data_IF_180195105919
#
_entry.id   IF_180195105919
#
_cell.length_a   1.000
_cell.length_b   1.000
_cell.length_c   1.000
_cell.angle_alpha   90.00
_cell.angle_beta   90.00
_cell.angle_gamma   90.00
#
_symmetry.space_group_name_H-M   'P 1'
#
loop_
_entity.id
_entity.type
_entity.pdbx_description
1 polymer ?
#
# COMPACT_ATOMS: atom_id res chain seq x y z
N UNK A 1 -3.10 18.45 -14.84
CA UNK A 1 -2.46 19.90 -13.66
C UNK A 1 -2.62 18.90 -12.54
N UNK A 2 -3.22 17.69 -11.88
CA UNK A 2 -3.58 17.19 -10.89
C UNK A 2 -2.45 15.91 -10.35
N UNK A 3 -1.49 16.33 -11.04
CA UNK A 3 -0.39 14.95 -10.71
C UNK A 3 0.70 15.28 -11.26
N UNK A 4 1.90 14.84 -10.79
CA UNK A 4 3.52 14.92 -11.26
C UNK A 4 4.16 13.43 -11.59
N UNK A 5 4.64 13.48 -12.47
CA UNK A 5 5.09 12.34 -13.35
C UNK A 5 6.67 12.51 -13.22
N UNK A 6 7.11 11.50 -12.64
CA UNK A 6 8.90 11.32 -12.23
C UNK A 6 9.36 10.52 -13.40
N UNK A 7 10.59 10.81 -13.48
CA UNK A 7 12.17 9.64 -13.91
C UNK A 7 13.03 10.05 -13.23
N UNK A 8 13.97 9.01 -13.25
CA UNK A 8 15.31 8.45 -12.80
C UNK A 8 15.02 8.26 -11.44
N UNK A 9 14.05 7.69 -11.03
CA UNK A 9 13.37 7.69 -9.55
C UNK A 9 13.92 5.76 -9.28
N UNK A 10 14.65 4.61 -8.12
CA UNK A 10 14.27 4.04 -8.11
C UNK A 10 14.85 3.29 -6.39
N UNK A 11 14.86 2.79 -6.07
CA UNK A 11 15.60 1.98 -4.70
C UNK A 11 16.75 1.47 -4.95
N UNK A 12 17.60 2.03 -4.04
CA UNK A 12 19.21 1.92 -3.90
C UNK A 12 19.33 0.44 -3.26
N UNK A 13 19.96 -0.49 -4.40
CA UNK A 13 20.06 -2.16 -3.82
C UNK A 13 18.66 -3.24 -4.31
N UNK A 14 18.07 -2.74 -4.63
CA UNK A 14 16.70 -3.21 -4.88
C UNK A 14 17.09 -3.74 -6.22
N UNK A 15 17.44 -4.66 -6.40
CA UNK A 15 17.72 -5.33 -7.56
C UNK A 15 17.68 -7.17 -7.50
N UNK A 16 17.47 -7.80 -8.86
CA UNK A 16 17.33 -9.24 -8.89
C UNK A 16 15.90 -9.71 -9.28
N UNK A 17 15.16 -8.80 -10.43
CA UNK A 17 13.80 -8.95 -10.57
C UNK A 17 13.10 -9.55 -9.77
N UNK A 18 12.16 -11.27 -9.91
CA UNK A 18 11.22 -11.28 -9.46
C UNK A 18 11.78 -11.54 -7.64
N UNK A 19 10.92 -10.42 -6.74
CA UNK A 19 11.10 -10.13 -5.45
C UNK A 19 11.16 -9.02 -4.84
N UNK A 20 11.40 -8.06 -5.91
CA UNK A 20 11.94 -6.42 -5.60
C UNK A 20 10.26 -5.83 -5.44
N UNK A 21 9.29 -6.21 -6.07
CA UNK A 21 7.84 -6.05 -5.78
C UNK A 21 7.72 -5.86 -3.68
N UNK A 22 8.03 -6.80 -3.39
CA UNK A 22 8.32 -7.02 -1.93
C UNK A 22 8.71 -5.45 -1.21
N UNK A 23 9.59 -4.79 -1.98
CA UNK A 23 10.35 -3.72 -1.27
C UNK A 23 9.83 -2.53 -2.26
N UNK A 24 9.23 -2.33 -2.65
CA UNK A 24 8.60 -0.97 -3.44
C UNK A 24 8.02 -0.03 -2.58
N UNK A 25 7.24 -0.25 -1.21
CA UNK A 25 7.16 0.60 -0.34
C UNK A 25 7.96 0.62 0.95
N UNK A 26 9.05 0.09 1.05
CA UNK A 26 10.03 -0.10 2.04
C UNK A 26 11.29 -0.16 1.91
N UNK A 27 11.79 0.20 0.56
CA UNK A 27 13.10 -0.05 -0.01
C UNK A 27 13.99 -0.75 0.68
N UNK A 28 13.87 -1.88 1.46
CA UNK A 28 14.71 -2.74 1.59
C UNK A 28 15.81 -3.31 0.78
N UNK A 29 17.26 -3.46 1.04
CA UNK A 29 18.20 -3.35 0.75
C UNK A 29 18.36 -5.26 -0.48
N UNK A 30 18.73 -5.44 -1.26
CA UNK A 30 19.61 -7.14 -1.17
C UNK A 30 17.80 -8.16 -0.74
N UNK A 31 16.93 -8.08 -1.67
CA UNK A 31 15.71 -8.94 -1.64
C UNK A 31 15.59 -10.51 -2.44
N UNK A 32 16.99 -10.31 -3.13
CA UNK A 32 17.22 -11.94 -3.36
C UNK A 32 18.72 -12.43 -2.37
N UNK A 33 19.09 -11.58 -1.65
CA UNK A 33 20.12 -12.46 -1.01
C UNK A 33 19.81 -13.39 -0.06
N UNK A 34 20.65 -14.14 0.46
CA UNK A 34 20.02 -14.92 1.36
C UNK A 34 19.87 -14.77 2.89
N UNK A 35 19.02 -15.00 3.32
CA UNK A 35 18.37 -13.97 4.85
C UNK A 35 17.65 -13.02 4.58
N UNK A 36 17.57 -12.18 3.44
CA UNK A 36 16.58 -11.56 2.98
C UNK A 36 15.36 -11.11 4.36
N UNK A 37 15.52 -10.17 4.94
CA UNK A 37 14.29 -9.51 5.67
C UNK A 37 13.68 -8.40 5.78
N UNK A 38 12.35 -8.28 5.29
CA UNK A 38 12.00 -7.11 4.69
C UNK A 38 11.86 -6.01 6.04
N UNK A 39 11.67 -4.38 5.87
CA UNK A 39 11.31 -3.78 6.65
C UNK A 39 10.10 -3.00 6.80
N UNK A 40 10.25 -1.98 7.33
CA UNK A 40 8.42 -1.43 7.75
C UNK A 40 8.18 -0.66 6.00
N UNK A 41 7.03 -1.01 6.09
CA UNK A 41 6.83 -0.07 4.84
C UNK A 41 5.92 1.24 5.39
N UNK A 42 6.20 1.90 4.06
CA UNK A 42 5.96 3.35 4.21
C UNK A 42 4.41 3.68 4.99
N UNK A 43 3.19 2.60 4.79
CA UNK A 43 1.91 2.76 5.09
C UNK A 43 1.60 2.48 6.90
N UNK A 44 2.66 1.50 7.05
CA UNK A 44 2.74 1.18 8.44
C UNK A 44 3.81 1.98 9.41
N UNK A 45 4.86 2.95 8.60
CA UNK A 45 5.59 3.91 9.49
C UNK A 45 4.80 5.00 9.37
N UNK A 46 3.99 5.38 8.64
CA UNK A 46 3.09 6.59 8.56
C UNK A 46 1.94 5.86 9.96
N UNK A 47 1.74 4.96 10.12
CA UNK A 47 0.53 4.59 11.48
C UNK A 47 1.00 5.08 12.63
N UNK A 48 2.45 4.64 12.41
CA UNK A 48 3.46 4.46 14.04
C UNK A 48 3.63 5.76 13.86
N UNK A 49 3.10 6.80 13.62
CA UNK A 49 3.62 7.96 13.66
C UNK A 49 2.41 9.09 13.41
N UNK A 50 1.34 8.78 12.84
CA UNK A 50 0.21 9.20 13.12
C UNK A 50 -1.14 8.79 14.36
N UNK A 51 -0.29 7.87 14.88
CA UNK A 51 -1.46 6.73 15.74
C UNK A 51 -2.96 6.18 14.88
N UNK A 52 -3.31 5.60 15.51
CA UNK A 52 -4.71 5.18 14.55
C UNK A 52 -5.97 6.49 15.31
N UNK A 53 -6.19 7.55 14.31
CA UNK A 53 -7.18 8.50 14.20
C UNK A 53 -8.31 7.78 13.92
N UNK A 54 -8.89 6.91 12.84
CA UNK A 54 -9.53 6.26 12.09
C UNK A 54 -9.67 4.97 13.14
N UNK A 55 -10.96 4.25 12.52
CA UNK A 55 -11.32 2.99 12.67
C UNK A 55 -10.59 1.70 12.50
N UNK A 56 -9.64 2.08 11.38
CA UNK A 56 -8.91 1.09 10.72
C UNK A 56 -7.53 2.18 10.09
N UNK A 57 -6.43 1.60 10.71
CA UNK A 57 -5.41 2.40 11.02
C UNK A 57 -4.53 2.34 9.22
N UNK A 58 -4.56 1.16 9.09
CA UNK A 58 -4.80 1.37 6.95
C UNK A 58 -5.45 0.45 6.65
N UNK A 59 -5.89 0.08 5.62
CA UNK A 59 -6.86 -0.83 4.43
C UNK A 59 -5.20 -1.50 3.47
N UNK A 60 -4.85 -2.43 3.87
CA UNK A 60 -4.42 -3.16 2.75
C UNK A 60 -4.49 -4.16 2.00
N UNK A 61 -5.13 -4.08 0.72
CA UNK A 61 -5.97 -4.33 -0.16
C UNK A 61 -5.01 -5.11 -1.75
N UNK A 62 -5.67 -5.94 -2.27
CA UNK A 62 -5.58 -6.56 -3.21
C UNK A 62 -6.30 -6.50 -4.51
N UNK A 63 -5.91 -6.64 -5.67
CA UNK A 63 -6.41 -7.14 -7.06
C UNK A 63 -5.83 -8.28 -7.69
N UNK A 64 -6.67 -9.77 -7.76
CA UNK A 64 -6.07 -10.95 -8.01
C UNK A 64 -4.55 -11.04 -7.34
N UNK A 65 -4.67 -11.25 -5.81
CA UNK A 65 -3.47 -11.65 -5.38
C UNK A 65 -3.64 -13.06 -4.84
N UNK A 66 -2.79 -13.47 -4.53
CA UNK A 66 -2.60 -14.83 -3.13
C UNK A 66 -2.74 -14.71 -2.33
N UNK A 67 -3.76 -14.39 -1.29
CA UNK A 67 -4.49 -13.93 0.23
C UNK A 67 -3.15 -14.96 1.13
N UNK A 68 -2.48 -13.55 1.77
CA UNK A 68 -1.79 -13.84 3.23
C UNK A 68 -0.31 -14.35 2.31
N UNK A 69 0.26 -14.04 1.34
CA UNK A 69 1.25 -14.10 0.55
C UNK A 69 1.50 -13.33 -0.35
N UNK A 70 0.93 -12.45 -0.64
CA UNK A 70 1.11 -11.37 -1.50
C UNK A 70 0.61 -10.18 -0.98
N UNK A 71 1.57 -8.85 -0.84
CA UNK A 71 0.91 -7.57 0.10
C UNK A 71 2.06 -6.56 -0.19
N UNK A 72 1.94 -5.46 -0.34
CA UNK A 72 2.82 -3.96 -0.38
C UNK A 72 2.89 -4.08 1.39
N UNK A 73 2.45 -4.10 2.21
CA UNK A 73 2.74 -4.04 3.41
C UNK A 73 2.90 -4.67 4.64
N UNK A 74 4.29 -4.22 5.21
CA UNK A 74 5.08 -5.06 5.93
C UNK A 74 5.37 -4.59 7.01
N UNK A 75 5.19 -4.95 8.22
CA UNK A 75 5.89 -4.51 9.73
C UNK A 75 7.31 -3.97 10.15
N UNK A 76 7.07 -3.31 11.08
CA UNK A 76 8.58 -2.94 11.35
C UNK A 76 9.65 -4.60 11.41
N UNK A 77 9.16 -5.41 11.52
CA UNK A 77 9.96 -6.65 11.80
C UNK A 77 9.92 -7.58 10.85
N UNK A 78 9.27 -6.93 9.50
CA UNK A 78 9.48 -7.28 8.24
C UNK A 78 8.83 -8.97 7.97
N UNK A 79 7.86 -8.89 8.70
CA UNK A 79 6.50 -9.58 8.47
C UNK A 79 5.55 -9.04 7.32
N UNK A 80 4.72 -10.00 6.46
CA UNK A 80 3.98 -9.59 5.58
C UNK A 80 2.36 -9.26 6.05
N UNK A 81 2.05 -8.05 6.07
CA UNK A 81 0.67 -7.96 6.22
C UNK A 81 -0.78 -8.41 5.15
N UNK A 82 -1.22 -9.08 5.26
CA UNK A 82 -2.47 -9.62 4.81
C UNK A 82 -3.18 -8.60 3.90
N UNK A 83 -3.00 -8.84 2.66
CA UNK A 83 -4.25 -7.73 1.97
C UNK A 83 -5.87 -8.13 1.75
N UNK A 84 -6.91 -7.58 1.69
CA UNK A 84 -8.10 -8.10 1.51
C UNK A 84 -8.09 -7.92 -0.16
N UNK A 85 -8.84 -8.45 -0.98
CA UNK A 85 -9.20 -8.83 -2.32
C UNK A 85 -10.66 -9.01 -2.46
N UNK A 86 -11.44 -8.90 -1.30
CA UNK A 86 -13.16 -8.71 -1.35
C UNK A 86 -13.62 -7.90 -1.37
N UNK A 87 -14.20 -7.00 -2.22
CA UNK A 87 -14.66 -5.92 -2.26
C UNK A 87 -16.59 -5.83 -1.06
N UNK A 88 -17.23 -6.78 -1.19
CA UNK A 88 -17.81 -7.13 -0.88
C UNK A 88 -17.32 -7.68 0.85
N UNK A 89 -16.37 -8.02 1.39
CA UNK A 89 -16.19 -8.37 2.76
C UNK A 89 -15.35 -6.77 3.21
N UNK A 90 -14.56 -5.63 2.36
CA UNK A 90 -14.21 -4.51 2.72
C UNK A 90 -15.57 -3.61 2.91
N UNK A 91 -16.61 -4.14 1.87
CA UNK A 91 -17.67 -2.98 2.50
C UNK A 91 -18.57 -3.40 3.64
N UNK A 92 -18.51 -4.73 3.90
CA UNK A 92 -19.26 -5.10 5.48
C UNK A 92 -18.17 -4.73 6.51
N UNK A 93 -16.72 -4.95 6.57
CA UNK A 93 -15.95 -4.44 7.34
C UNK A 93 -16.09 -2.58 7.77
N UNK A 94 -16.65 -2.13 6.65
CA UNK A 94 -16.43 -0.73 6.82
C UNK A 94 -18.10 -0.24 7.68
N UNK A 95 -19.18 -0.95 6.72
CA UNK A 95 -20.31 -0.36 7.02
C UNK A 95 -21.54 -1.28 7.94
N UNK A 96 -20.99 -2.28 8.12
CA UNK A 96 -22.05 -3.13 7.90
C UNK A 96 -21.63 -3.59 9.85
N UNK A 97 -22.46 -3.20 10.95
CA UNK A 97 -22.55 -3.50 11.97
C UNK A 97 -22.88 -4.67 12.70
N UNK A 98 -21.96 -5.55 13.72
CA UNK A 98 -22.55 -6.67 14.16
C UNK A 98 -23.29 -6.47 15.33
N UNK A 99 -24.11 -7.93 15.35
CA UNK A 99 -25.01 -8.13 16.24
C UNK A 99 -23.77 -8.20 18.32
N UNK A 100 -24.89 -7.69 19.11
CA UNK A 100 -24.52 -7.37 19.97
C UNK A 100 -22.80 -8.28 20.68
N UNK A 101 -23.91 -9.73 20.28
CA UNK A 101 -23.33 -11.26 20.56
C UNK A 101 -21.81 -11.27 19.59
N UNK A 102 -21.54 -11.00 18.33
CA UNK A 102 -20.42 -10.70 17.68
C UNK A 102 -19.82 -9.80 18.03
N UNK A 103 -20.08 -8.68 18.42
CA UNK A 103 -19.38 -7.16 18.85
C UNK A 103 -18.59 -7.76 20.24
N UNK A 104 -19.81 -8.63 21.36
CA UNK A 104 -18.79 -9.17 22.33
C UNK A 104 -17.72 -9.92 22.33
N UNK A 105 -18.01 -10.90 21.35
CA UNK A 105 -16.83 -11.96 20.79
C UNK A 105 -15.57 -11.62 20.30
N UNK A 106 -15.80 -9.86 19.56
CA UNK A 106 -14.78 -9.61 19.16
C UNK A 106 -13.74 -8.85 20.29
N UNK A 107 -14.65 -8.23 20.80
CA UNK A 107 -13.98 -8.06 21.89
C UNK A 107 -13.21 -8.85 23.34
N UNK A 108 -14.15 -10.00 23.14
CA UNK A 108 -12.96 -11.33 24.00
C UNK A 108 -11.76 -11.65 23.25
N UNK A 109 -11.60 -11.57 22.02
CA UNK A 109 -10.45 -11.96 21.15
C UNK A 109 -9.38 -11.04 21.41
N UNK A 110 -9.83 -9.42 21.36
CA UNK A 110 -8.88 -8.44 21.16
C UNK A 110 -8.27 -8.47 23.08
N UNK A 111 -8.73 -8.91 24.11
CA UNK A 111 -8.57 -9.20 25.19
C UNK A 111 -7.78 -10.18 25.38
N UNK A 112 -7.68 -11.30 24.54
CA UNK A 112 -6.97 -12.44 24.68
C UNK A 112 -5.72 -12.68 23.63
N UNK A 113 -5.53 -11.38 22.89
CA UNK A 113 -4.51 -11.16 21.99
C UNK A 113 -3.80 -9.98 23.29
N UNK A 114 -4.39 -9.24 23.72
CA UNK A 114 -3.62 -8.29 25.07
C UNK A 114 -2.93 -9.12 25.84
N UNK A 115 -3.26 -10.35 26.59
CA UNK A 115 -2.84 -11.03 27.54
C UNK A 115 -1.47 -11.76 26.84
N UNK A 116 -1.80 -12.58 25.95
CA UNK A 116 -0.65 -12.97 25.15
C UNK A 116 0.92 -12.02 24.66
N UNK A 117 0.13 -10.89 24.23
CA UNK A 117 1.31 -9.81 23.99
C UNK A 117 2.03 -9.87 25.15
N UNK A 118 1.72 -9.72 26.54
CA UNK A 118 1.48 -9.46 27.76
C UNK A 118 3.12 -10.60 28.12
N UNK A 119 2.52 -11.86 27.88
CA UNK A 119 3.09 -12.98 28.08
C UNK A 119 4.04 -12.87 26.73
N UNK A 120 4.14 -12.79 26.12
CA UNK A 120 5.38 -12.26 24.86
C UNK A 120 6.61 -11.41 25.69
N UNK A 121 6.06 -9.99 26.04
CA UNK A 121 6.41 -9.27 26.49
C UNK A 121 7.36 -9.81 27.99
N UNK A 122 7.12 -10.28 28.85
CA UNK A 122 7.15 -10.67 30.11
C UNK A 122 8.73 -12.15 29.62
N UNK A 123 8.43 -12.44 28.48
CA UNK A 123 9.06 -13.52 28.23
C UNK A 123 10.39 -13.01 27.60
N UNK A 124 10.39 -12.09 26.83
CA UNK A 124 11.59 -11.34 26.12
C UNK A 124 12.56 -10.39 27.26
N UNK A 125 11.71 -10.08 28.15
CA UNK A 125 12.07 -9.30 29.17
C UNK A 125 13.17 -10.35 30.08
N UNK A 126 12.79 -11.56 30.39
CA UNK A 126 13.40 -12.54 30.82
C UNK A 126 14.93 -13.25 29.50
N UNK A 127 14.79 -12.88 28.86
CA UNK A 127 15.82 -13.27 27.09
C UNK A 127 16.75 -12.34 28.04
N UNK A 128 15.89 -10.41 27.52
CA UNK A 128 17.13 -9.65 27.31
C UNK A 128 18.26 -9.42 28.32
N UNK A 129 17.25 -10.06 29.64
CA UNK A 129 18.67 -10.17 31.12
C UNK A 129 19.73 -11.33 30.42
N UNK A 130 19.53 -12.00 30.18
CA UNK A 130 20.49 -13.22 29.44
C UNK A 130 21.29 -12.96 28.54
N UNK A 131 20.74 -11.89 27.84
CA UNK A 131 21.26 -11.59 25.85
C UNK A 131 22.88 -10.51 26.27
N UNK A 132 23.57 -10.76 25.06
CA UNK A 132 24.29 -9.95 25.28
C UNK A 132 23.83 -8.80 24.02
N UNK A 133 25.26 -7.76 24.25
CA UNK A 133 24.69 -6.56 24.06
C UNK A 133 24.43 -6.73 22.19
N UNK A 134 24.78 -6.79 21.18
CA UNK A 134 23.95 -6.96 20.14
C UNK A 134 22.40 -7.44 19.42
N UNK A 135 21.99 -8.61 20.48
CA UNK A 135 21.05 -9.13 20.85
C UNK A 135 20.13 -8.49 21.77
N UNK A 136 20.40 -7.87 22.83
CA UNK A 136 19.56 -6.53 23.59
C UNK A 136 18.59 -5.59 22.04
N UNK A 137 19.98 -5.14 21.27
CA UNK A 137 19.45 -4.60 20.17
C UNK A 137 18.57 -4.48 19.43
N UNK A 138 17.94 -6.11 19.24
CA UNK A 138 16.98 -6.56 18.64
C UNK A 138 16.03 -6.94 19.47
N UNK A 139 15.95 -7.11 20.38
CA UNK A 139 15.18 -6.87 21.85
C UNK A 139 14.40 -5.77 21.92
N UNK A 140 15.03 -4.60 21.92
CA UNK A 140 14.53 -3.10 21.81
C UNK A 140 13.71 -3.09 20.92
N UNK A 141 14.22 -3.64 19.36
CA UNK A 141 13.25 -3.26 18.20
C UNK A 141 11.64 -4.26 18.42
N UNK A 142 11.93 -5.57 18.84
CA UNK A 142 10.96 -6.14 19.52
C UNK A 142 9.89 -6.10 20.81
N UNK A 143 10.51 -5.38 21.42
CA UNK A 143 9.73 -4.19 22.41
C UNK A 143 9.07 -3.50 21.93
N UNK A 144 9.75 -2.10 21.06
CA UNK A 144 8.84 -1.08 20.38
C UNK A 144 7.21 -1.96 19.63
N UNK A 145 7.95 -2.87 19.15
CA UNK A 145 7.00 -3.61 18.06
C UNK A 145 5.94 -4.13 18.47
N UNK A 146 6.15 -4.98 19.78
CA UNK A 146 4.91 -5.24 21.29
C UNK A 146 3.91 -3.93 21.68
N UNK A 147 4.83 -2.80 22.37
CA UNK A 147 3.90 -1.89 22.69
C UNK A 147 3.30 -1.09 21.66
N UNK A 148 3.42 -1.15 19.89
CA UNK A 148 2.93 -0.60 19.16
C UNK A 148 1.67 -1.64 18.74
N UNK A 149 1.67 -3.04 18.99
CA UNK A 149 0.45 -4.11 18.90
C UNK A 149 -0.42 -3.26 19.97
N UNK A 150 0.07 -3.69 21.25
CA UNK A 150 -0.63 -3.22 22.54
C UNK A 150 -1.70 -2.02 21.98
N UNK A 151 -0.53 -0.93 21.94
CA UNK A 151 -0.95 0.33 21.48
C UNK A 151 -2.60 0.53 20.45
N UNK A 152 -2.24 -0.45 19.63
CA UNK A 152 -3.38 -0.79 18.11
C UNK A 152 -4.32 -1.34 19.16
N UNK A 153 -4.80 -2.70 19.86
CA UNK A 153 -5.38 -3.21 20.25
C UNK A 153 -6.10 -2.68 21.24
N UNK A 154 -6.17 -1.33 21.81
CA UNK A 154 -6.43 -1.00 23.00
C UNK A 154 -7.52 0.31 21.55
N UNK A 155 -6.91 0.68 21.01
CA UNK A 155 -7.97 1.60 20.12
C UNK A 155 -8.80 0.77 19.14
N UNK A 156 -8.27 -0.59 18.71
CA UNK A 156 -9.88 -1.05 18.01
C UNK A 156 -10.79 -1.70 18.95
N UNK A 157 -10.36 -2.39 20.09
CA UNK A 157 -11.27 -2.38 21.69
C UNK A 157 -12.58 -0.87 21.68
N UNK A 158 -11.85 0.39 21.07
CA UNK A 158 -12.85 1.18 21.34
C UNK A 158 -13.43 1.43 20.41
N UNK A 159 -12.94 1.32 19.34
CA UNK A 159 -13.82 1.42 17.44
C UNK A 159 -14.90 0.70 18.08
N UNK A 160 -15.05 -0.71 18.68
CA UNK A 160 -16.03 -1.86 18.28
C UNK A 160 -16.81 -2.07 19.01
N UNK A 161 -17.00 -0.63 19.97
CA UNK A 161 -18.26 -0.23 19.94
C UNK A 161 -19.02 1.31 20.08
N UNK A 162 -17.68 1.60 18.70
CA UNK A 162 -18.89 3.07 18.24
C UNK A 162 -19.33 2.33 16.67
N UNK A 163 -20.29 3.42 16.64
CA UNK A 163 -20.98 2.75 15.52
C UNK A 163 -20.24 3.04 14.13
N UNK A 164 -20.71 2.12 13.23
CA UNK A 164 -20.00 1.99 11.64
C UNK A 164 -20.71 3.44 11.22
N UNK A 165 -19.85 4.05 10.31
CA UNK A 165 -20.45 4.99 9.28
C UNK A 165 -21.83 4.25 8.23
N UNK A 166 -22.56 5.14 8.28
CA UNK A 166 -23.62 5.13 7.11
C UNK A 166 -23.69 4.95 5.69
N UNK A 167 -24.41 4.39 4.91
CA UNK A 167 -23.83 4.86 3.57
C UNK A 167 -25.19 4.28 2.82
N UNK A 168 -25.59 4.93 2.01
CA UNK A 168 -26.53 4.78 0.98
C UNK A 168 -26.51 3.67 -0.44
N UNK A 169 -24.77 3.32 -0.45
CA UNK A 169 -24.81 2.37 -1.48
C UNK A 169 -24.96 1.03 -1.06
N UNK A 170 -25.35 0.35 -2.11
CA UNK A 170 -25.63 -1.53 -1.84
C UNK A 170 -24.32 -1.86 -1.42
N UNK A 171 -24.24 -3.13 -0.55
CA UNK A 171 -22.96 -3.79 -0.74
C UNK A 171 -22.64 -4.46 -2.02
N UNK A 172 -21.33 -4.30 -2.89
CA UNK A 172 -20.99 -5.03 -3.93
C UNK A 172 -21.12 -6.41 -3.67
N UNK A 173 -21.02 -6.88 -5.05
CA UNK A 173 -20.50 -8.54 -5.28
C UNK A 173 -19.63 -9.14 -5.44
N UNK A 174 -18.41 -9.65 -5.24
CA UNK A 174 -17.55 -9.81 -5.72
C UNK A 174 -17.27 -10.54 -7.28
N UNK A 175 -16.68 -10.10 -8.22
CA UNK A 175 -16.31 -10.39 -9.14
C UNK A 175 -15.15 -11.73 -8.97
N UNK A 176 -15.75 -12.92 -9.03
CA UNK A 176 -14.82 -14.25 -9.04
C UNK A 176 -13.95 -14.40 -10.32
N UNK A 177 -14.28 -14.23 -11.05
CA UNK A 177 -13.72 -14.19 -11.97
C UNK A 177 -12.11 -13.64 -12.62
N UNK A 178 -11.27 -14.06 -12.00
CA UNK A 178 -10.00 -13.03 -12.22
C UNK A 178 -9.48 -12.43 -14.14
N UNK A 179 -10.34 -12.93 -14.87
CA UNK A 179 -9.96 -12.58 -16.35
C UNK A 179 -10.67 -11.30 -16.18
N UNK A 180 -11.28 -10.50 -15.22
CA UNK A 180 -12.45 -9.46 -15.39
C UNK A 180 -11.49 -8.62 -14.37
N UNK A 181 -10.30 -8.23 -14.90
CA UNK A 181 -9.44 -7.77 -14.24
C UNK A 181 -9.62 -5.99 -14.08
N UNK A 182 -10.08 -5.87 -14.97
CA UNK A 182 -10.11 -4.37 -14.67
C UNK A 182 -11.71 -3.94 -14.08
N UNK A 183 -12.56 -4.77 -14.09
CA UNK A 183 -13.40 -4.16 -13.74
C UNK A 183 -13.27 -4.95 -11.97
N UNK A 184 -12.10 -5.60 -11.64
CA UNK A 184 -12.21 -5.38 -10.09
C UNK A 184 -11.00 -4.76 -9.84
N UNK A 185 -10.30 -3.97 -10.61
CA UNK A 185 -9.62 -2.80 -10.43
C UNK A 185 -10.69 -1.95 -9.66
N UNK A 186 -11.50 -1.64 -10.43
CA UNK A 186 -12.13 -0.28 -10.90
C UNK A 186 -13.19 0.05 -9.43
N UNK A 187 -13.73 -1.83 -9.16
CA UNK A 187 -14.20 -1.67 -8.12
C UNK A 187 -13.70 -1.60 -6.50
N UNK A 188 -12.05 -2.29 -6.70
CA UNK A 188 -11.49 -2.03 -5.49
C UNK A 188 -11.19 -1.04 -5.36
N UNK A 189 -10.48 0.00 -5.99
CA UNK A 189 -10.26 1.64 -6.42
C UNK A 189 -12.06 2.43 -5.68
N UNK A 190 -13.31 1.63 -6.14
CA UNK A 190 -14.52 2.40 -5.48
C UNK A 190 -14.49 2.28 -3.74
N UNK A 191 -13.51 0.97 -3.86
CA UNK A 191 -14.11 0.41 -2.38
C UNK A 191 -12.83 1.67 -1.36
N UNK A 192 -12.00 1.65 -1.90
CA UNK A 192 -11.00 2.97 -1.35
C UNK A 192 -11.32 4.30 -1.39
N UNK A 193 -12.19 4.51 -2.12
CA UNK A 193 -12.97 5.66 -2.70
C UNK A 193 -13.85 5.84 -1.01
N UNK A 194 -14.60 4.78 -0.88
CA UNK A 194 -15.62 5.17 0.27
C UNK A 194 -15.34 4.89 1.16
N UNK A 195 -13.72 4.53 1.91
CA UNK A 195 -13.13 4.12 2.61
C UNK A 195 -13.14 5.65 3.26
N UNK A 196 -12.16 6.89 2.13
CA UNK A 196 -11.51 8.11 2.72
C UNK A 196 -12.93 8.71 2.76
N UNK A 197 -14.16 8.90 2.10
CA UNK A 197 -15.65 9.36 1.77
C UNK A 197 -16.59 9.52 3.58
N UNK A 198 -15.95 7.66 3.76
CA UNK A 198 -16.82 7.53 5.49
C UNK A 198 -16.11 7.54 6.67
N UNK A 199 -14.41 8.29 6.20
CA UNK A 199 -13.47 8.34 7.42
C UNK A 199 -13.06 6.76 8.05
N UNK A 200 -13.23 6.21 7.40
CA UNK A 200 -12.67 4.82 7.97
C UNK A 200 -11.71 4.47 8.02
N UNK A 201 -10.41 5.26 6.99
CA UNK A 201 -9.19 5.30 7.41
C UNK A 201 -8.45 6.40 6.61
N UNK A 202 -7.17 6.58 7.15
CA UNK A 202 -6.49 7.40 6.06
C UNK A 202 -5.37 7.24 5.35
N UNK A 203 -5.18 6.03 5.51
CA UNK A 203 -4.23 5.09 4.50
C UNK A 203 -4.82 3.89 4.17
N UNK A 204 -4.28 4.12 2.65
CA UNK A 204 -4.80 2.56 1.71
C UNK A 204 -3.79 2.61 0.99
N UNK A 205 -3.41 0.80 1.36
CA UNK A 205 -2.51 0.11 -0.17
C UNK A 205 -2.85 -0.90 -0.94
N UNK A 206 -2.62 -0.68 -1.74
CA UNK A 206 -3.68 -1.24 -3.02
C UNK A 206 -2.23 -2.23 -3.73
N UNK A 207 -2.30 -3.29 -3.96
CA UNK A 207 -1.70 -4.70 -4.87
C UNK A 207 -2.08 -4.50 -6.01
N UNK A 208 -1.96 -4.43 -6.90
CA UNK A 208 -2.38 -4.76 -8.40
C UNK A 208 -1.55 -6.27 -8.57
N UNK A 209 -2.04 -7.26 -9.27
CA UNK A 209 -0.96 -8.25 -8.64
C UNK A 209 -1.00 -9.14 -10.27
N UNK A 210 0.17 -9.09 -11.08
CA UNK A 210 0.64 -9.58 -12.79
C UNK A 210 0.77 -10.72 -12.25
N UNK A 211 0.88 -11.39 -10.95
CA UNK A 211 1.70 -12.49 -10.90
C UNK A 211 0.35 -13.71 -11.38
N UNK A 212 -0.39 -13.40 -10.50
CA UNK A 212 -1.85 -14.28 -10.13
C UNK A 212 -2.94 -13.68 -10.92
N UNK A 213 -2.79 -12.53 -11.91
CA UNK A 213 -3.40 -12.31 -12.98
C UNK A 213 -3.64 -12.82 -14.39
N UNK A 214 -4.62 -13.95 -14.62
CA UNK A 214 -4.31 -14.80 -15.66
C UNK A 214 -4.63 -14.30 -17.15
N UNK A 215 -4.55 -15.03 -17.82
CA UNK A 215 -5.44 -13.74 -19.03
C UNK A 215 -6.38 -13.19 -19.11
N UNK A 216 -6.82 -12.61 -19.34
CA UNK A 216 -7.70 -11.19 -18.81
C UNK A 216 -8.57 -10.44 -20.43
N UNK A 217 -9.25 -9.61 -20.04
CA UNK A 217 -10.03 -9.02 -21.13
C UNK A 217 -9.47 -7.79 -21.31
N UNK A 218 -8.91 -7.31 -21.82
CA UNK A 218 -8.34 -5.56 -22.26
C UNK A 218 -9.21 -4.58 -22.56
N UNK A 219 -10.08 -4.87 -23.58
CA UNK A 219 -10.90 -4.45 -24.50
C UNK A 219 -11.50 -4.72 -25.11
N UNK A 220 -13.30 -4.63 -24.76
CA UNK A 220 -14.58 -5.20 -26.14
C UNK A 220 -14.24 -6.75 -25.48
N UNK A 221 -13.95 -7.31 -26.73
CA UNK A 221 -13.88 -8.71 -27.21
C UNK A 221 -12.41 -9.16 -26.67
N UNK A 222 -11.59 -8.08 -26.93
CA UNK A 222 -9.68 -8.66 -26.83
C UNK A 222 -9.33 -9.34 -25.13
N UNK A 223 -8.89 -10.19 -25.61
CA UNK A 223 -8.41 -10.46 -24.22
C UNK A 223 -6.60 -11.24 -24.55
N UNK A 224 -5.93 -11.03 -23.51
CA UNK A 224 -4.54 -11.40 -23.84
C UNK A 224 -4.06 -12.33 -24.28
N UNK A 225 -2.68 -12.34 -24.71
CA UNK A 225 -2.65 -13.46 -25.25
C UNK A 225 -1.89 -14.79 -23.94
N UNK A 226 -1.17 -13.92 -22.90
CA UNK A 226 -1.16 -14.97 -21.47
C UNK A 226 -1.20 -14.28 -20.60
N UNK A 227 -1.26 -14.59 -19.62
CA UNK A 227 -1.20 -14.02 -18.13
C UNK A 227 -0.80 -12.88 -18.17
N UNK A 228 -0.91 -11.66 -17.18
CA UNK A 228 -0.19 -10.50 -16.51
C UNK A 228 1.45 -10.28 -17.15
N UNK A 229 1.73 -11.38 -15.88
CA UNK A 229 3.25 -11.78 -15.74
C UNK A 229 3.79 -11.76 -17.06
N UNK A 230 3.22 -12.91 -17.82
CA UNK A 230 3.82 -13.79 -19.07
C UNK A 230 3.81 -12.46 -20.05
N UNK A 231 3.03 -11.89 -19.93
CA UNK A 231 2.78 -10.91 -21.34
C UNK A 231 3.66 -9.71 -20.96
N UNK A 232 3.99 -9.37 -19.43
CA UNK A 232 5.69 -8.19 -19.45
C UNK A 232 6.53 -8.56 -19.75
N UNK A 233 6.64 -10.47 -20.03
CA UNK A 233 8.37 -10.71 -20.87
C UNK A 233 7.75 -10.74 -21.84
N UNK A 234 7.37 -9.65 -22.66
CA UNK A 234 7.24 -9.30 -23.57
C UNK A 234 8.04 -10.06 -25.09
N UNK A 235 9.30 -10.07 -24.80
CA UNK A 235 10.68 -10.00 -25.69
C UNK A 235 10.61 -9.90 -26.74
N UNK A 236 10.30 -8.53 -27.25
CA UNK A 236 10.48 -7.56 -28.15
C UNK A 236 9.43 -7.52 -29.62
N UNK A 237 8.40 -8.83 -29.02
CA UNK A 237 6.95 -8.93 -29.87
C UNK A 237 5.94 -7.81 -29.52
N UNK A 238 5.83 -7.45 -31.23
CA UNK A 238 4.95 -6.32 -31.34
C UNK A 238 3.77 -6.19 -30.84
N UNK A 239 3.07 -7.66 -30.82
CA UNK A 239 2.04 -8.14 -30.36
C UNK A 239 1.55 -7.79 -28.90
N UNK A 240 2.82 -8.31 -27.90
CA UNK A 240 2.14 -8.69 -26.50
C UNK A 240 2.69 -6.67 -26.38
N UNK A 241 3.70 -6.26 -26.78
CA UNK A 241 3.95 -4.79 -26.65
C UNK A 241 2.93 -3.85 -26.72
N UNK A 242 1.75 -4.42 -27.73
CA UNK A 242 0.54 -3.49 -28.54
C UNK A 242 -0.23 -4.17 -27.10
N UNK A 243 -0.52 -5.38 -26.28
CA UNK A 243 -1.54 -5.94 -25.75
C UNK A 243 -1.06 -4.98 -24.50
N UNK A 244 0.13 -4.74 -24.28
CA UNK A 244 0.84 -4.04 -23.07
C UNK A 244 0.72 -2.47 -22.88
N UNK A 245 0.90 -1.72 -23.98
CA UNK A 245 0.25 -0.47 -23.98
C UNK A 245 -1.31 -0.10 -23.77
N UNK A 246 -1.75 -1.06 -24.29
CA UNK A 246 -3.24 -1.15 -23.98
C UNK A 246 -3.76 -1.44 -22.83
N UNK A 247 -3.32 -2.66 -22.49
CA UNK A 247 -3.82 -2.46 -20.79
C UNK A 247 -2.93 -1.38 -20.19
N UNK A 248 -1.47 -0.90 -20.20
CA UNK A 248 -1.32 0.37 -19.22
C UNK A 248 -2.68 1.57 -19.61
N UNK A 249 -2.67 1.53 -20.78
CA UNK A 249 -3.88 2.90 -21.29
C UNK A 249 -5.27 2.24 -20.40
N UNK A 250 -5.25 1.48 -20.52
CA UNK A 250 -6.48 0.90 -19.15
C UNK A 250 -6.39 1.13 -18.05
N UNK A 251 -5.55 0.94 -16.86
CA UNK A 251 -5.26 1.65 -16.05
C UNK A 251 -5.05 2.85 -15.57
N UNK A 252 -4.57 3.49 -16.38
CA UNK A 252 -4.56 4.92 -16.36
C UNK A 252 -5.82 5.46 -16.64
N UNK A 253 -6.48 5.05 -17.27
CA UNK A 253 -7.95 5.06 -17.36
C UNK A 253 -8.99 4.72 -15.79
N UNK A 254 -8.51 4.21 -15.60
CA UNK A 254 -8.94 3.93 -14.22
C UNK A 254 -8.32 4.55 -12.70
N UNK A 255 -6.80 4.94 -13.39
CA UNK A 255 -6.80 5.92 -12.75
C UNK A 255 -7.23 7.70 -12.55
N UNK A 256 -7.29 8.17 -13.67
CA UNK A 256 -8.12 9.12 -13.81
C UNK A 256 -9.51 8.98 -13.39
N UNK A 257 -10.54 7.91 -13.36
CA UNK A 257 -11.63 8.09 -13.11
C UNK A 257 -11.73 8.47 -11.26
N UNK A 258 -10.85 7.55 -10.78
CA UNK A 258 -10.07 8.25 -9.78
C UNK A 258 -9.75 9.38 -8.86
N UNK A 259 -9.18 9.88 -9.65
CA UNK A 259 -9.05 11.47 -9.82
C UNK A 259 -10.06 12.59 -9.86
N UNK A 260 -10.55 12.02 -10.90
CA UNK A 260 -11.74 12.83 -10.82
C UNK A 260 -13.02 12.68 -10.25
N UNK A 261 -13.25 11.15 -9.73
CA UNK A 261 -14.28 11.35 -8.44
C UNK A 261 -13.62 11.44 -6.57
N UNK A 262 -12.11 11.22 -6.90
CA UNK A 262 -12.06 12.43 -5.57
C UNK A 262 -12.12 13.66 -5.01
N UNK A 263 -12.17 14.31 -6.66
CA UNK A 263 -12.04 16.02 -7.09
C UNK A 263 -13.38 16.08 -6.89
N UNK A 264 -13.86 15.51 -7.42
CA UNK A 264 -15.28 15.72 -7.42
C UNK A 264 -16.42 15.50 -5.90
N UNK A 265 -15.60 14.97 -5.23
CA UNK A 265 -16.20 14.33 -3.97
C UNK A 265 -15.65 16.05 -3.01
N UNK A 266 -16.47 16.97 -2.14
CA UNK A 266 -16.34 17.84 -1.26
C UNK A 266 -16.53 17.94 0.04
N UNK A 267 -14.99 18.22 0.36
CA UNK A 267 -14.62 18.36 1.68
C UNK A 267 -14.93 20.04 2.01
N UNK A 268 -15.07 20.26 3.78
CA UNK A 268 -14.79 21.74 4.25
C UNK A 268 -13.70 22.32 3.72
N UNK A 269 -12.47 21.56 3.73
CA UNK A 269 -11.26 22.35 2.85
C UNK A 269 -11.40 22.41 1.69
N UNK A 270 -11.95 21.88 0.88
CA UNK A 270 -11.17 21.44 -0.73
C UNK A 270 -12.27 20.64 -0.75
N UNK A 271 -11.86 19.52 -2.38
CA UNK A 271 -12.08 18.57 -2.63
C UNK A 271 -11.29 17.28 -1.75
N UNK A 272 -11.67 16.19 -1.99
CA UNK A 272 -11.14 14.69 -0.87
C UNK A 272 -9.70 14.16 -1.74
N UNK A 273 -9.54 14.95 -3.41
CA UNK A 273 -8.43 14.98 -3.88
C UNK A 273 -7.43 15.73 -3.48
N UNK A 274 -7.70 17.47 -2.81
CA UNK A 274 -6.91 18.07 -2.64
C UNK A 274 -6.10 17.79 -0.95
N UNK A 275 -7.18 16.85 -0.06
CA UNK A 275 -6.26 16.31 1.29
C UNK A 275 -5.96 14.94 1.29
N UNK A 276 -5.83 14.44 -0.52
CA UNK A 276 -5.30 12.69 -0.45
C UNK A 276 -4.35 12.50 -1.19
N UNK A 277 -2.70 12.00 -0.87
CA UNK A 277 -1.96 11.49 -1.81
C UNK A 277 -2.16 10.20 -2.30
N UNK A 278 -2.42 10.31 -3.68
CA UNK A 278 -2.03 9.16 -4.13
C UNK A 278 -0.95 8.45 -5.66
N UNK A 279 -0.26 7.90 -4.61
CA UNK A 279 0.95 7.10 -5.33
C UNK A 279 0.77 6.39 -6.15
N UNK A 280 1.34 6.26 -7.29
CA UNK A 280 0.89 4.82 -8.33
C UNK A 280 2.26 4.77 -8.95
N UNK A 281 2.33 3.25 -9.09
CA UNK A 281 3.89 2.89 -10.12
C UNK A 281 4.33 1.62 -9.47
N UNK A 282 5.31 1.47 -10.10
CA UNK A 282 5.63 -0.32 -10.37
C UNK A 282 7.40 -0.64 -9.36
N UNK A 283 7.93 -1.33 -9.36
CA UNK A 283 9.01 -2.05 -8.59
C UNK A 283 9.97 -2.06 -9.81
N UNK A 284 9.48 -1.87 -11.07
CA UNK A 284 10.64 -1.59 -12.23
C UNK A 284 10.11 -0.83 -13.71
N UNK A 285 11.28 -0.62 -14.11
CA UNK A 285 11.07 0.35 -15.21
C UNK A 285 11.40 -0.58 -16.24
N UNK A 286 11.97 -1.34 -16.38
CA UNK A 286 11.28 -2.79 -17.46
C UNK A 286 11.59 -3.83 -17.10
N UNK A 287 10.07 -4.68 -17.24
CA UNK A 287 10.08 -6.11 -16.25
C UNK A 287 10.51 -6.65 -17.35
N UNK A 288 10.66 -6.36 -18.95
CA UNK A 288 10.86 -7.64 -20.21
C UNK A 288 12.66 -8.09 -19.86
N UNK A 289 13.24 -6.88 -19.28
CA UNK A 289 14.66 -7.20 -18.87
C UNK A 289 15.09 -7.27 -17.25
N UNK A 290 13.97 -7.26 -16.42
CA UNK A 290 14.10 -6.52 -15.10
C UNK A 290 14.84 -5.63 -14.50
N UNK A 291 14.69 -4.62 -15.42
CA UNK A 291 15.41 -3.17 -14.77
C UNK A 291 14.22 -3.01 -14.11
N UNK A 292 15.22 -2.46 -12.58
CA UNK A 292 15.18 -1.96 -11.13
C UNK A 292 15.28 -0.38 -10.94
N UNK A 293 15.85 0.08 -12.21
CA UNK A 293 15.75 1.37 -12.48
C UNK A 293 14.97 2.24 -13.11
N UNK A 294 15.25 3.46 -13.09
CA UNK A 294 14.18 4.90 -13.59
C UNK A 294 12.69 3.94 -13.60
N UNK A 295 11.89 3.91 -12.15
CA UNK A 295 10.71 3.05 -12.00
C UNK A 295 9.52 4.53 -12.40
N UNK A 296 8.51 3.98 -13.44
CA UNK A 296 7.23 4.49 -13.44
C UNK A 296 6.52 4.95 -12.45
N UNK A 297 6.46 6.13 -11.92
CA UNK A 297 6.17 6.58 -10.67
C UNK A 297 5.41 8.38 -11.01
N UNK A 298 4.43 8.10 -10.16
CA UNK A 298 3.46 9.10 -10.71
C UNK A 298 2.44 9.31 -8.87
N UNK A 299 2.80 10.90 -8.56
CA UNK A 299 2.10 11.26 -7.32
C UNK A 299 0.98 12.54 -7.68
N UNK A 300 -0.33 12.00 -7.06
CA UNK A 300 -1.16 13.02 -7.17
C UNK A 300 -1.93 13.39 -5.85
N UNK A 301 -2.42 14.57 -6.03
CA UNK A 301 -3.32 15.00 -5.12
C UNK A 301 -2.59 15.52 -3.64
N UNK A 302 -3.39 15.91 -2.50
CA UNK A 302 -2.42 16.69 -1.83
C UNK A 302 -2.04 17.64 -2.02
N UNK A 303 -1.17 18.58 -1.32
CA UNK A 303 -0.90 19.94 -1.62
C UNK A 303 0.57 20.56 -1.95
N UNK A 304 0.71 19.66 -3.30
CA UNK A 304 1.77 19.79 -4.07
C UNK A 304 1.46 20.28 -5.37
N UNK A 305 2.91 21.27 -5.93
CA UNK A 305 2.44 21.76 -6.99
C UNK A 305 2.53 21.11 -7.66
N UNK A 306 1.43 20.55 -8.73
CA UNK A 306 1.51 19.58 -9.41
C UNK A 306 1.60 20.09 -11.11
N UNK A 307 1.22 19.26 -12.09
CA UNK A 307 1.45 19.96 -13.45
C UNK A 307 2.73 19.80 -14.31
N UNK A 308 3.75 19.16 -13.66
CA UNK A 308 4.98 18.61 -14.35
C UNK A 308 5.48 17.57 -13.99
N UNK A 309 6.55 16.99 -15.15
CA UNK A 309 7.17 16.15 -15.09
C UNK A 309 9.03 16.44 -14.31
N UNK A 310 9.16 15.88 -13.31
CA UNK A 310 10.02 16.05 -12.33
C UNK A 310 11.22 15.00 -13.01
N UNK A 311 12.22 15.31 -13.63
CA UNK A 311 13.12 14.67 -14.93
C UNK A 311 14.53 14.73 -13.81
N UNK A 312 14.89 13.61 -12.99
CA UNK A 312 16.10 13.42 -13.20
C UNK A 312 17.30 12.55 -13.31
N UNK A 313 18.05 11.80 -12.94
CA UNK A 313 19.41 11.18 -14.15
C UNK A 313 18.64 9.15 -13.77
N UNK A 314 18.16 9.77 -15.18
CA UNK A 314 18.00 8.18 -15.44
C UNK A 314 19.09 6.69 -15.11
N UNK A 315 20.18 7.40 -15.19
CA UNK A 315 21.40 6.59 -15.14
C UNK A 315 22.00 6.62 -13.54
N UNK A 316 21.88 7.42 -12.76
CA UNK A 316 22.32 7.91 -11.56
C UNK A 316 20.62 8.50 -10.59
N UNK A 317 20.42 7.32 -10.53
CA UNK A 317 18.35 7.34 -9.96
C UNK A 317 18.66 8.10 -8.45
N UNK A 318 17.94 9.22 -8.21
CA UNK A 318 17.76 9.53 -7.04
C UNK A 318 16.56 8.25 -6.08
N UNK A 319 17.09 7.93 -4.85
CA UNK A 319 16.48 7.44 -4.00
C UNK A 319 14.88 7.78 -4.25
N UNK A 320 14.05 6.57 -4.61
CA UNK A 320 12.74 7.10 -4.51
C UNK A 320 12.05 7.42 -2.77
N UNK A 321 12.60 6.82 -1.80
CA UNK A 321 12.29 6.57 -0.63
C UNK A 321 12.42 8.74 -0.63
N UNK A 322 12.94 9.42 -0.87
CA UNK A 322 13.08 10.51 -0.86
C UNK A 322 11.26 11.71 -1.18
N UNK A 323 10.82 10.83 -2.32
CA UNK A 323 9.89 10.89 -2.67
C UNK A 323 8.82 11.08 -1.26
N UNK A 324 8.83 9.06 -0.38
CA UNK A 324 8.22 9.23 0.38
C UNK A 324 8.29 10.34 1.38
N UNK A 325 9.47 10.37 1.87
CA UNK A 325 9.81 11.54 3.08
C UNK A 325 8.80 13.04 2.44
N UNK A 326 8.82 13.19 1.10
CA UNK A 326 8.04 14.37 0.97
C UNK A 326 6.50 14.24 1.39
N UNK A 327 5.97 13.15 1.28
CA UNK A 327 4.58 12.71 1.31
C UNK A 327 4.84 12.57 2.69
N UNK A 328 5.32 11.68 3.78
CA UNK A 328 5.45 11.88 4.97
C UNK A 328 5.08 13.24 5.21
N UNK A 329 6.00 14.26 5.11
CA UNK A 329 5.55 15.78 5.47
C UNK A 329 4.97 16.29 5.15
N UNK A 330 4.38 15.93 4.35
CA UNK A 330 2.71 16.44 3.57
C UNK A 330 1.87 16.14 4.72
N UNK A 331 1.90 14.85 5.26
CA UNK A 331 0.48 14.72 5.97
C UNK A 331 1.03 14.58 7.62
N UNK A 332 1.97 15.05 7.95
CA UNK A 332 2.57 15.54 9.23
C UNK A 332 3.19 15.04 10.26
N UNK A 333 3.76 13.78 9.23
CA UNK A 333 4.83 12.91 9.58
C UNK A 333 6.72 13.91 9.38
N UNK A 334 6.50 14.53 11.28
CA UNK A 334 8.27 15.27 10.91
C UNK A 334 9.08 13.94 11.15
N UNK A 335 9.46 13.42 9.87
CA UNK A 335 10.68 12.47 9.46
C UNK A 335 11.40 13.16 8.49
N UNK A 336 12.69 13.60 8.71
CA UNK A 336 13.76 13.61 7.23
C UNK A 336 13.99 12.76 6.98
N UNK A 337 13.85 11.32 7.60
CA UNK A 337 14.84 10.44 6.52
C UNK A 337 13.61 9.32 6.62
N UNK A 338 13.52 8.13 5.36
CA UNK A 338 13.08 6.70 5.26
C UNK A 338 13.65 6.12 4.20
N UNK A 339 13.84 4.35 5.15
CA UNK A 339 14.72 3.76 4.16
C UNK A 339 16.40 4.58 3.68
N UNK A 340 16.49 4.25 2.47
CA UNK A 340 17.16 5.38 2.12
C UNK A 340 17.51 6.54 1.59
N UNK A 341 16.22 7.09 1.23
CA UNK A 341 15.77 8.16 1.38
C UNK A 341 16.17 9.79 2.61
N UNK A 342 17.00 10.51 2.46
CA UNK A 342 17.43 11.22 3.15
C UNK A 342 16.86 12.47 2.61
N UNK A 343 15.90 13.16 3.34
CA UNK A 343 15.65 14.68 3.01
C UNK A 343 14.26 14.70 1.93
N UNK A 344 13.67 15.96 1.35
CA UNK A 344 12.37 15.76 0.95
C UNK A 344 12.85 15.80 -0.87
N UNK A 345 11.73 15.25 -1.87
CA UNK A 345 12.54 15.31 -2.74
C UNK A 345 12.57 16.89 -3.79
N UNK A 346 13.78 16.64 -4.41
CA UNK A 346 13.87 18.63 -5.14
C UNK A 346 12.79 18.78 -6.03
N UNK A 347 12.40 19.80 -5.77
CA UNK A 347 11.41 20.44 -7.15
C UNK A 347 9.49 19.82 -6.77
N UNK A 348 9.78 19.02 -5.68
CA UNK A 348 8.38 18.43 -5.59
C UNK A 348 7.66 19.73 -4.06
N UNK A 349 7.37 21.22 -4.40
CA UNK A 349 7.21 22.24 -3.88
C UNK A 349 5.56 21.89 -2.96
N UNK A 350 5.62 22.09 -1.78
CA UNK A 350 3.86 22.45 -1.59
C UNK A 350 3.29 23.66 -2.50
N UNK A 351 1.94 23.10 -2.31
CA UNK A 351 1.12 24.30 -2.80
C UNK A 351 1.01 25.35 -2.19
#
# INVERSE_FOLDING_TARGET
>A
DEFTVFSGLSHPAVSGGHSTENCFLTGAKDPTGSGFRNTISLDQYAVEHLGQRTRFPTLNLGVNIDRGNRSLSWSRDGALLPAEDSPAALFRKMFIQGSPKEIERRMHRLKERGSILDTLRADAKRLQARSGQEDKTRLDQYFTSIRELEAGLSVAGEWETRPKPKTDHAPPKDILDRARFFPKLDLMLRMAQLAFESDSTRIITLMVDAFATPVFEIEGEEKSLTGYHNLSHHGQSPEKIRQLEKTDHRQMQSLAALFKSLRDTREPAGTLLDSTLVLYGSNMGDANVHNCDNLPILLAGGRFRHGQHLAFDRHNNQPLSRLFVSMLQQIGVESDQFSSGQGTLPGLDAS
#
